data_IF_957353984626
#
_entry.id   IF_957353984626
#
_cell.length_a   1.000
_cell.length_b   1.000
_cell.length_c   1.000
_cell.angle_alpha   90.00
_cell.angle_beta   90.00
_cell.angle_gamma   90.00
#
_symmetry.space_group_name_H-M   'P 1'
#
loop_
_entity.id
_entity.type
_entity.pdbx_description
1 polymer ?
#
# COMPACT_ATOMS: atom_id res chain seq x y z
N UNK A 1 -3.03 11.72 1.74
CA UNK A 1 -2.85 10.60 3.04
C UNK A 1 -4.18 10.28 3.35
N UNK A 2 -5.27 11.23 2.95
CA UNK A 2 -6.29 10.79 2.99
C UNK A 2 -6.87 9.89 2.04
N UNK A 3 -6.42 9.97 0.47
CA UNK A 3 -6.72 9.26 -0.59
C UNK A 3 -5.95 7.54 -0.25
N UNK A 4 -4.86 7.58 0.06
CA UNK A 4 -4.01 6.38 0.29
C UNK A 4 -4.74 5.24 0.89
N UNK A 5 -5.47 5.66 2.58
CA UNK A 5 -5.54 5.28 3.23
C UNK A 5 -7.25 4.90 2.48
N UNK A 6 -7.78 5.34 2.12
CA UNK A 6 -9.14 4.43 1.72
C UNK A 6 -8.57 3.67 0.90
N UNK A 7 -7.69 3.97 -0.29
CA UNK A 7 -7.79 2.78 -1.20
C UNK A 7 -6.99 1.33 -0.59
N UNK A 8 -6.29 1.98 0.63
CA UNK A 8 -5.79 0.97 1.37
C UNK A 8 -6.90 0.09 2.22
N UNK A 9 -7.67 0.63 2.50
CA UNK A 9 -9.22 -0.02 3.15
C UNK A 9 -10.08 -0.53 2.27
N UNK A 10 -9.85 -0.31 0.92
CA UNK A 10 -10.85 -0.09 -0.37
C UNK A 10 -10.15 -2.15 -0.44
N UNK A 11 -8.92 -1.86 -0.77
CA UNK A 11 -8.10 -3.03 -1.09
C UNK A 11 -8.11 -4.07 0.01
N UNK A 12 -8.15 -3.90 1.17
CA UNK A 12 -7.74 -4.57 2.64
C UNK A 12 -9.77 -5.51 2.33
N UNK A 13 -10.53 -5.27 1.90
CA UNK A 13 -11.87 -5.24 2.07
C UNK A 13 -11.92 -6.29 1.03
N UNK A 14 -11.29 -5.92 -0.02
CA UNK A 14 -11.03 -6.60 -1.24
C UNK A 14 -10.48 -7.96 -0.92
N UNK A 15 -9.71 -8.12 -0.46
CA UNK A 15 -8.76 -8.68 0.17
C UNK A 15 -9.38 -10.24 0.51
N UNK A 16 -10.65 -9.87 0.64
CA UNK A 16 -11.44 -11.32 1.00
C UNK A 16 -11.88 -11.86 0.49
N UNK A 17 -12.44 -11.52 -1.08
CA UNK A 17 -13.04 -12.01 -1.98
C UNK A 17 -12.03 -12.89 -2.56
N UNK A 18 -10.96 -13.17 -2.99
CA UNK A 18 -10.31 -14.12 -3.80
C UNK A 18 -9.85 -14.95 -2.38
N UNK A 19 -9.64 -14.68 -1.15
CA UNK A 19 -9.43 -15.73 0.40
C UNK A 19 -10.88 -16.92 0.02
N UNK A 20 -11.92 -16.50 -0.03
CA UNK A 20 -13.51 -16.99 -0.19
C UNK A 20 -13.29 -17.45 -1.36
N UNK A 21 -13.63 -17.13 -2.21
CA UNK A 21 -14.27 -17.32 -3.35
C UNK A 21 -13.05 -18.90 -4.57
N UNK A 22 -11.91 -18.83 -4.13
CA UNK A 22 -10.92 -19.38 -4.72
C UNK A 22 -10.53 -19.72 -6.07
N UNK A 23 -11.55 -19.08 -6.98
CA UNK A 23 -11.24 -18.67 -8.44
C UNK A 23 -10.20 -17.57 -8.46
N UNK A 24 -9.60 -16.54 -7.93
CA UNK A 24 -8.60 -15.81 -8.22
C UNK A 24 -7.15 -16.46 -7.98
N UNK A 25 -7.13 -17.56 -7.43
CA UNK A 25 -5.90 -18.38 -7.69
C UNK A 25 -4.53 -17.34 -7.67
N UNK A 26 -4.47 -16.55 -9.21
CA UNK A 26 -3.49 -16.28 -9.91
C UNK A 26 -3.31 -14.10 -9.36
N UNK A 27 -4.39 -14.27 -9.16
CA UNK A 27 -4.28 -12.89 -8.29
C UNK A 27 -4.47 -12.77 -6.50
N UNK A 28 -4.32 -14.17 -5.50
CA UNK A 28 -4.36 -13.86 -4.39
C UNK A 28 -3.43 -13.22 -3.94
N UNK A 29 -2.23 -13.71 -4.25
CA UNK A 29 -0.87 -13.38 -3.90
C UNK A 29 -0.96 -11.82 -3.35
N UNK A 30 -1.40 -11.12 -4.55
CA UNK A 30 -1.66 -10.06 -4.60
C UNK A 30 -2.72 -8.84 -3.71
N UNK A 31 -3.69 -9.40 -4.40
CA UNK A 31 -5.41 -9.02 -3.49
C UNK A 31 -5.50 -9.39 -2.55
N UNK A 32 -5.14 -10.98 -2.03
CA UNK A 32 -5.64 -11.34 -0.83
C UNK A 32 -4.46 -11.11 0.25
N UNK A 33 -3.20 -10.54 0.03
CA UNK A 33 -2.05 -10.51 1.09
C UNK A 33 -2.92 -10.02 2.43
N UNK A 34 -3.95 -8.57 2.46
CA UNK A 34 -4.02 -8.10 3.63
C UNK A 34 -4.99 -9.08 4.34
N UNK A 35 -5.74 -9.86 3.76
CA UNK A 35 -6.57 -11.24 4.64
C UNK A 35 -5.62 -12.01 4.96
N UNK A 36 -4.69 -12.44 4.37
CA UNK A 36 -3.80 -13.57 4.51
C UNK A 36 -2.51 -12.99 5.95
N UNK A 37 -2.35 -11.95 5.99
CA UNK A 37 -1.53 -11.05 7.19
C UNK A 37 -2.28 -11.14 8.12
N UNK A 38 -3.70 -10.49 8.31
CA UNK A 38 -4.50 -10.48 9.24
C UNK A 38 -5.16 -12.01 9.69
N UNK A 39 -4.54 -12.88 8.97
CA UNK A 39 -5.36 -13.98 9.15
C UNK A 39 -4.00 -14.86 10.29
N UNK A 40 -2.93 -14.13 9.83
CA UNK A 40 -1.60 -14.81 10.75
C UNK A 40 -1.38 -13.58 11.67
N UNK A 41 -1.68 -12.42 11.88
CA UNK A 41 -1.52 -11.94 12.68
C UNK A 41 -2.89 -12.64 13.89
N UNK A 42 -3.63 -12.45 13.90
CA UNK A 42 -4.94 -13.53 14.83
C UNK A 42 -4.00 -14.56 15.29
N UNK A 43 -3.84 -15.84 14.11
CA UNK A 43 -3.29 -16.92 14.72
C UNK A 43 -2.12 -16.49 15.92
N UNK A 44 -1.30 -15.34 15.41
CA UNK A 44 0.16 -15.01 16.58
C UNK A 44 -0.98 -14.60 17.82
N UNK A 45 -1.54 -13.89 17.39
CA UNK A 45 -1.68 -12.76 18.97
C UNK A 45 -2.47 -13.83 19.84
N UNK A 46 -3.59 -14.61 18.81
CA UNK A 46 -4.32 -15.87 19.75
C UNK A 46 -6.16 -14.49 19.97
N UNK A 47 -5.71 -13.53 19.85
CA UNK A 47 -6.85 -12.20 20.33
C UNK A 47 -7.14 -11.37 19.16
N UNK A 48 -8.15 -10.62 19.28
CA UNK A 48 -8.59 -10.00 18.10
C UNK A 48 -9.50 -10.87 16.67
N UNK A 49 -9.66 -10.06 15.82
CA UNK A 49 -10.22 -10.41 14.16
C UNK A 49 -9.35 -10.18 13.25
N UNK A 50 -8.89 -11.12 12.39
CA UNK A 50 -8.04 -10.80 11.62
C UNK A 50 -8.84 -9.84 10.59
N UNK A 51 -10.29 -9.37 10.45
CA UNK A 51 -10.20 -8.47 9.49
C UNK A 51 -10.09 -7.36 9.53
N UNK A 52 -9.86 -7.26 11.28
CA UNK A 52 -9.71 -5.76 11.75
C UNK A 52 -8.04 -5.50 11.88
N UNK A 53 -7.55 -6.83 11.43
CA UNK A 53 -5.99 -6.40 11.61
C UNK A 53 -5.74 -6.48 9.94
N UNK A 54 -6.04 -6.94 8.89
CA UNK A 54 -6.24 -7.05 7.79
C UNK A 54 -6.43 -5.39 7.26
N UNK A 55 -8.01 -4.74 7.95
CA UNK A 55 -7.82 -3.13 7.65
C UNK A 55 -6.51 -2.41 8.31
N UNK A 56 -6.25 -2.72 8.94
CA UNK A 56 -5.05 -2.06 9.74
C UNK A 56 -3.86 -1.95 8.88
N UNK A 57 -3.61 -3.24 8.19
CA UNK A 57 -2.60 -3.95 7.42
C UNK A 57 -2.76 -2.52 6.31
N UNK A 58 -4.21 -2.79 5.51
CA UNK A 58 -4.40 -2.04 4.46
C UNK A 58 -3.97 -0.70 5.10
N UNK A 59 -4.26 0.05 5.42
CA UNK A 59 -4.20 1.30 5.89
C UNK A 59 -2.61 1.66 6.18
N UNK A 60 -2.03 0.81 6.74
CA UNK A 60 -0.59 0.97 6.58
C UNK A 60 0.52 0.93 5.39
N UNK A 61 -0.14 0.09 4.75
CA UNK A 61 0.12 -0.50 3.43
C UNK A 61 0.03 0.98 2.46
N UNK A 62 -1.00 1.12 2.38
CA UNK A 62 -1.83 2.34 1.21
C UNK A 62 -1.42 3.44 1.74
N UNK A 63 -0.73 3.86 3.37
CA UNK A 63 -0.72 5.21 3.48
C UNK A 63 1.08 5.37 2.58
N UNK A 64 1.96 4.42 3.33
CA UNK A 64 3.09 4.00 2.67
C UNK A 64 3.68 3.77 1.35
N UNK A 65 2.26 2.95 0.50
CA UNK A 65 2.23 3.97 -0.86
C UNK A 65 1.86 5.70 -1.36
N UNK A 66 1.26 5.88 -0.47
CA UNK A 66 1.04 6.91 -1.14
C UNK A 66 2.23 8.35 -0.72
N UNK A 67 2.76 8.05 0.11
CA UNK A 67 3.98 8.79 0.91
C UNK A 67 5.25 8.30 0.07
N UNK A 68 5.40 6.81 -0.34
CA UNK A 68 6.76 6.65 -1.37
C UNK A 68 6.20 7.26 -2.66
N UNK A 69 5.16 7.30 -2.75
CA UNK A 69 4.88 7.97 -4.84
C UNK A 69 5.48 9.39 -4.67
N UNK A 70 4.92 10.29 -3.41
CA UNK A 70 4.42 11.15 -3.30
C UNK A 70 6.01 11.98 -3.50
N UNK A 71 7.46 10.86 -2.37
CA UNK A 71 8.77 11.24 -2.32
C UNK A 71 8.99 11.11 -3.72
N UNK A 72 9.06 10.10 -4.40
CA UNK A 72 9.19 9.60 -5.33
C UNK A 72 9.38 10.68 -6.61
N UNK A 73 7.93 11.41 -6.90
CA UNK A 73 7.81 12.50 -8.14
C UNK A 73 8.45 13.62 -7.35
N UNK A 74 8.63 13.91 -5.92
CA UNK A 74 9.31 14.66 -5.54
C UNK A 74 10.87 14.80 -5.96
N UNK A 75 11.52 13.98 -5.71
CA UNK A 75 13.20 13.76 -6.39
C UNK A 75 13.11 14.13 -7.88
N UNK A 76 12.04 13.38 -8.47
CA UNK A 76 11.86 13.36 -10.23
C UNK A 76 11.68 14.68 -10.29
N UNK A 77 10.86 15.67 -10.25
CA UNK A 77 10.67 17.01 -10.24
C UNK A 77 12.12 17.51 -10.10
N UNK A 78 12.68 17.75 -8.95
CA UNK A 78 14.16 18.19 -8.80
C UNK A 78 14.90 17.83 -9.43
N UNK A 79 15.09 16.57 -9.71
CA UNK A 79 16.09 16.20 -10.81
C UNK A 79 15.80 16.52 -12.23
N UNK A 80 14.39 16.92 -13.01
CA UNK A 80 14.36 17.23 -13.94
C UNK A 80 14.56 18.76 -13.67
N UNK A 81 14.32 19.80 -12.53
CA UNK A 81 14.50 20.84 -12.50
C UNK A 81 16.11 21.37 -12.62
N UNK A 82 16.83 20.51 -12.32
CA UNK A 82 18.77 20.61 -12.22
C UNK A 82 19.11 20.11 -13.76
N UNK A 83 18.19 20.04 -14.68
CA UNK A 83 18.54 19.34 -15.89
C UNK A 83 18.30 20.28 -16.82
N UNK A 84 17.12 21.39 -16.62
CA UNK A 84 16.73 21.95 -17.20
C UNK A 84 17.40 23.43 -17.06
N UNK A 85 18.17 23.86 -16.14
CA UNK A 85 18.90 24.60 -16.07
C UNK A 85 20.38 24.37 -15.39
N UNK A 86 21.35 23.98 -15.87
CA UNK A 86 22.73 23.53 -15.38
C UNK A 86 23.20 24.32 -14.32
N UNK A 87 23.43 25.60 -14.93
CA UNK A 87 24.67 26.42 -14.49
C UNK A 87 24.34 27.95 -15.20
N UNK A 88 23.41 28.77 -13.68
CA UNK A 88 23.95 30.19 -13.80
C UNK A 88 24.89 30.11 -12.54
N UNK A 89 25.90 29.88 -12.68
CA UNK A 89 27.03 30.10 -11.74
C UNK A 89 28.25 29.95 -12.87
N UNK A 90 28.47 30.88 -13.64
CA UNK A 90 29.71 32.04 -14.06
C UNK A 90 29.33 33.47 -13.58
N UNK A 91 30.58 33.89 -13.27
CA UNK A 91 30.52 35.51 -12.29
C UNK A 91 30.54 35.43 -11.17
#
# INVERSE_FOLDING_TARGET
MKKGVYIGIIWAFLSWVPFYTGYLLRFKNILGLPAVLGLNFELYTRVGDAFIYSILIGVIVGGLAELLLKNYISIRAVLQRKRKYPSFRRL
#
